data_IF_327497835487
#
_entry.id   IF_327497835487
#
_cell.length_a   1.000
_cell.length_b   1.000
_cell.length_c   1.000
_cell.angle_alpha   90.00
_cell.angle_beta   90.00
_cell.angle_gamma   90.00
#
_symmetry.space_group_name_H-M   'P 1'
#
loop_
_entity.id
_entity.type
_entity.pdbx_description
1 polymer ?
#
# COMPACT_ATOMS: atom_id res chain seq x y z
N UNK A 1 2.98 -26.84 -7.06
CA UNK A 1 4.02 -25.88 -6.64
C UNK A 1 4.08 -25.48 -5.10
N UNK A 2 5.40 -25.74 -4.80
CA UNK A 2 5.26 -25.34 -3.22
C UNK A 2 4.88 -23.75 -2.89
N UNK A 3 4.49 -23.19 -1.53
CA UNK A 3 4.03 -21.74 -1.32
C UNK A 3 5.09 -21.15 -1.60
N UNK A 4 4.75 -19.90 -2.29
CA UNK A 4 5.46 -18.48 -2.36
C UNK A 4 5.83 -18.21 -1.30
N UNK A 5 6.89 -16.96 -0.90
CA UNK A 5 7.11 -16.74 0.17
C UNK A 5 7.21 -15.16 -0.42
N UNK A 6 6.82 -14.25 0.51
CA UNK A 6 6.84 -12.76 0.41
C UNK A 6 7.73 -12.09 0.90
N UNK A 7 8.81 -11.71 0.70
CA UNK A 7 10.09 -10.69 1.42
C UNK A 7 9.65 -9.30 0.79
N UNK A 8 9.70 -8.99 2.22
CA UNK A 8 9.42 -7.48 2.01
C UNK A 8 10.74 -6.55 1.38
N UNK A 9 10.21 -5.83 0.81
CA UNK A 9 11.39 -5.09 0.03
C UNK A 9 11.99 -3.34 0.52
N UNK A 10 11.12 -3.13 1.94
CA UNK A 10 11.26 -2.00 2.38
C UNK A 10 9.83 -1.71 3.13
N UNK A 11 10.00 -0.80 4.07
CA UNK A 11 9.20 0.01 5.09
C UNK A 11 8.43 0.90 4.77
N UNK A 12 7.28 1.03 5.13
CA UNK A 12 6.83 2.79 5.03
C UNK A 12 6.98 3.37 6.53
N UNK A 13 7.85 4.95 6.25
CA UNK A 13 7.66 5.79 7.66
C UNK A 13 6.81 6.98 7.56
N UNK A 14 5.93 6.83 8.47
CA UNK A 14 4.57 7.71 8.18
C UNK A 14 4.51 8.14 10.03
N UNK A 15 3.54 9.68 9.51
CA UNK A 15 3.09 10.08 10.72
C UNK A 15 1.92 9.28 11.39
N UNK A 16 0.81 8.53 10.70
CA UNK A 16 0.00 7.61 11.10
C UNK A 16 0.62 6.44 11.87
N UNK A 17 0.45 6.12 12.91
CA UNK A 17 0.48 5.29 14.05
C UNK A 17 -0.52 4.25 14.34
N UNK A 18 -1.20 4.38 13.95
CA UNK A 18 -2.56 3.43 14.27
C UNK A 18 -3.57 3.44 13.41
N UNK A 19 -4.67 2.41 13.40
CA UNK A 19 -5.63 2.11 12.08
C UNK A 19 -6.44 3.09 12.59
N UNK A 20 -7.25 3.60 13.47
CA UNK A 20 -7.97 4.57 13.77
C UNK A 20 -7.70 6.07 13.09
N UNK A 21 -6.51 6.34 13.26
CA UNK A 21 -5.63 7.69 12.45
C UNK A 21 -6.05 7.38 10.88
N UNK A 22 -6.05 6.35 9.99
CA UNK A 22 -5.97 6.01 8.65
C UNK A 22 -7.16 6.00 8.16
N UNK A 23 -7.06 7.03 6.70
CA UNK A 23 -8.09 7.11 6.09
C UNK A 23 -8.20 5.96 5.24
N UNK A 24 -9.54 5.79 5.19
CA UNK A 24 -9.81 4.44 3.86
C UNK A 24 -9.27 4.32 3.06
N UNK A 25 -8.90 5.36 2.13
CA UNK A 25 -8.00 5.56 0.98
C UNK A 25 -7.15 7.24 1.06
N UNK A 26 -6.21 6.77 0.40
CA UNK A 26 -4.95 7.78 -0.18
C UNK A 26 -5.66 9.02 -0.31
N UNK A 27 -6.70 9.20 -1.35
CA UNK A 27 -7.43 10.37 -1.50
C UNK A 27 -8.01 11.29 -0.65
N UNK A 28 -8.59 10.55 0.49
CA UNK A 28 -9.52 10.47 1.29
C UNK A 28 -8.56 11.46 2.59
N UNK A 29 -7.55 12.78 2.31
CA UNK A 29 -6.55 13.46 3.66
C UNK A 29 -5.14 12.83 3.85
N UNK A 30 -4.75 11.86 3.72
CA UNK A 30 -3.92 10.94 4.25
C UNK A 30 -2.81 11.62 3.62
N UNK A 31 -1.83 11.72 4.57
CA UNK A 31 -0.21 12.86 4.34
C UNK A 31 0.81 11.86 3.37
N UNK A 32 1.73 12.80 3.06
CA UNK A 32 2.93 11.98 2.45
C UNK A 32 3.42 11.28 3.33
N UNK A 33 4.50 10.14 3.09
CA UNK A 33 5.28 9.35 3.51
C UNK A 33 6.28 9.02 3.16
N UNK A 34 7.41 8.33 3.30
CA UNK A 34 8.89 7.57 3.18
C UNK A 34 8.50 6.53 3.26
N UNK A 35 8.81 5.98 1.93
CA UNK A 35 9.04 4.26 2.02
C UNK A 35 10.38 4.35 1.71
N UNK A 36 10.93 4.06 2.69
CA UNK A 36 12.85 3.57 2.74
C UNK A 36 12.41 1.81 1.92
N UNK A 37 13.44 1.76 0.69
CA UNK A 37 14.00 0.81 0.65
C UNK A 37 14.96 -0.38 0.82
N UNK A 38 15.02 -1.54 1.14
CA UNK A 38 16.58 -2.06 1.54
C UNK A 38 17.49 -1.97 0.94
N UNK A 39 18.75 -1.32 1.56
CA UNK A 39 19.75 -0.59 0.39
C UNK A 39 19.84 -1.33 -0.12
N UNK A 40 20.38 -2.99 -0.26
CA UNK A 40 20.76 -4.11 -1.22
C UNK A 40 19.96 -4.22 -2.39
N UNK A 41 18.35 -3.90 -2.45
CA UNK A 41 17.58 -3.16 -3.22
C UNK A 41 17.83 -2.21 -4.10
N UNK A 42 18.28 -1.05 -4.00
CA UNK A 42 17.98 0.22 -4.42
C UNK A 42 18.05 -0.08 -5.46
N UNK A 43 19.26 -0.80 -6.32
CA UNK A 43 19.25 -0.75 -7.70
C UNK A 43 18.05 -0.97 -8.31
N UNK A 44 17.35 -1.14 -8.34
CA UNK A 44 15.74 -1.82 -8.20
C UNK A 44 14.79 -0.45 -8.68
N UNK A 45 15.37 0.65 -7.84
CA UNK A 45 14.95 1.80 -8.04
C UNK A 45 15.26 2.50 -9.08
N UNK A 46 15.96 2.52 -10.28
CA UNK A 46 16.78 2.93 -10.95
C UNK A 46 15.26 3.24 -12.28
N UNK A 47 15.10 4.23 -12.67
CA UNK A 47 14.03 4.47 -13.79
C UNK A 47 12.49 4.95 -13.27
N UNK A 48 12.65 5.26 -11.42
CA UNK A 48 11.96 6.16 -11.14
C UNK A 48 12.51 7.44 -11.00
N UNK A 49 11.76 8.57 -11.24
CA UNK A 49 11.32 9.65 -11.44
C UNK A 49 10.43 10.45 -10.63
N UNK A 50 10.85 11.80 -9.75
CA UNK A 50 9.88 12.80 -9.53
C UNK A 50 8.53 13.18 -10.23
N UNK A 51 7.95 12.84 -9.86
CA UNK A 51 6.45 12.73 -10.51
C UNK A 51 5.34 11.93 -11.49
N UNK A 52 6.60 10.51 -11.05
CA UNK A 52 6.05 9.30 -12.10
C UNK A 52 4.52 8.99 -10.79
N UNK A 53 4.07 8.52 -11.36
CA UNK A 53 2.75 7.96 -10.43
C UNK A 53 3.00 5.86 -10.45
N UNK A 54 2.66 5.32 -9.46
CA UNK A 54 3.40 4.24 -9.17
C UNK A 54 2.01 3.64 -8.20
N UNK A 55 2.24 1.93 -8.02
CA UNK A 55 1.67 1.79 -7.40
C UNK A 55 2.26 0.44 -6.18
N UNK A 56 1.83 1.16 -4.86
CA UNK A 56 2.42 0.54 -3.68
C UNK A 56 2.17 -1.00 -3.64
N UNK A 57 2.33 -1.69 -3.28
CA UNK A 57 1.60 -2.94 -2.52
C UNK A 57 2.82 -3.20 -0.96
N UNK A 58 1.83 -3.42 -0.25
CA UNK A 58 2.18 -3.25 0.93
C UNK A 58 1.25 -4.40 1.83
N UNK A 59 1.89 -5.03 2.90
CA UNK A 59 1.42 -6.07 3.63
C UNK A 59 0.88 -5.93 5.20
N UNK A 60 -0.48 -5.83 5.12
CA UNK A 60 -0.79 -5.64 6.50
C UNK A 60 -0.47 -7.02 7.94
N UNK A 61 0.45 -7.01 8.35
CA UNK A 61 0.82 -7.69 9.21
C UNK A 61 -0.16 -8.22 10.68
N UNK A 62 -0.82 -7.06 10.89
CA UNK A 62 -1.90 -7.15 11.85
C UNK A 62 -3.46 -7.25 11.20
N UNK A 63 -3.46 -7.81 10.27
CA UNK A 63 -4.68 -7.95 9.46
C UNK A 63 -5.44 -9.24 9.76
N UNK A 64 -6.88 -9.35 10.19
CA UNK A 64 -7.54 -11.08 10.46
C UNK A 64 -7.16 -11.29 8.99
N UNK A 65 -6.99 -12.87 8.72
CA UNK A 65 -6.66 -13.32 7.53
C UNK A 65 -8.08 -14.26 7.70
N UNK A 66 -9.08 -14.49 8.28
CA UNK A 66 -10.00 -15.85 8.64
C UNK A 66 -10.58 -14.95 7.83
N UNK A 67 -10.97 -13.53 7.65
CA UNK A 67 -12.57 -12.93 7.49
C UNK A 67 -12.59 -13.26 5.80
N UNK A 68 -13.78 -13.03 5.69
CA UNK A 68 -14.40 -13.93 4.14
C UNK A 68 -15.59 -12.66 3.94
N UNK A 69 -16.36 -12.39 4.68
CA UNK A 69 -17.14 -10.96 4.19
C UNK A 69 -16.90 -10.08 5.50
N UNK A 70 -17.50 -8.85 4.88
CA UNK A 70 -17.29 -7.77 5.67
C UNK A 70 -18.14 -7.01 4.90
N UNK A 71 -18.65 -5.59 5.88
CA UNK A 71 -19.70 -4.56 5.54
C UNK A 71 -18.76 -3.65 4.88
N UNK A 72 -18.92 -3.24 3.49
CA UNK A 72 -18.08 -2.14 2.99
C UNK A 72 -17.78 -0.80 3.44
N UNK A 73 -16.57 -0.43 3.72
CA UNK A 73 -16.17 1.12 4.73
C UNK A 73 -16.86 0.66 6.22
N UNK A 74 -17.01 -0.72 6.37
CA UNK A 74 -18.07 -0.68 7.80
C UNK A 74 -19.56 -0.07 8.25
N UNK A 75 -20.02 0.46 6.90
CA UNK A 75 -21.01 0.72 6.73
C UNK A 75 -22.35 -0.56 7.04
N UNK A 76 -23.13 -0.80 8.15
CA UNK A 76 -23.68 -2.07 8.30
C UNK A 76 -25.47 -1.45 7.10
N UNK A 77 -25.43 -0.55 5.90
CA UNK A 77 -26.57 -0.33 5.58
C UNK A 77 -26.22 -1.01 4.16
N UNK A 78 -24.93 -0.99 3.75
CA UNK A 78 -24.52 -2.01 2.57
C UNK A 78 -24.94 -3.66 3.09
N UNK A 79 -25.24 -4.78 1.88
CA UNK A 79 -24.75 -5.65 2.33
C UNK A 79 -23.49 -6.18 2.65
N UNK A 80 -23.30 -7.48 3.89
CA UNK A 80 -22.51 -8.04 3.90
C UNK A 80 -21.98 -8.76 2.67
N UNK A 81 -20.73 -8.45 1.58
CA UNK A 81 -19.65 -8.86 1.19
C UNK A 81 -18.37 -9.44 0.97
N UNK A 82 -18.29 -10.26 0.24
CA UNK A 82 -16.95 -10.94 0.07
C UNK A 82 -15.64 -10.30 0.24
N UNK A 83 -14.58 -10.18 1.17
CA UNK A 83 -13.60 -9.09 0.54
C UNK A 83 -12.94 -9.32 -0.37
N UNK A 84 -13.42 -10.13 -1.54
CA UNK A 84 -12.77 -10.03 -2.71
C UNK A 84 -13.12 -8.56 -3.12
N UNK A 85 -14.17 -8.54 -2.87
CA UNK A 85 -15.49 -7.56 -3.87
C UNK A 85 -14.93 -6.01 -2.81
N UNK A 86 -13.67 -6.04 -2.27
CA UNK A 86 -13.95 -5.02 -1.21
C UNK A 86 -12.52 -4.74 -1.06
N UNK A 87 -12.34 -3.77 -0.74
CA UNK A 87 -10.73 -3.34 -0.53
C UNK A 87 -10.24 -3.27 1.42
N UNK A 88 -11.23 -3.95 1.97
CA UNK A 88 -11.12 -4.78 3.08
C UNK A 88 -9.51 -5.06 3.38
N UNK A 89 -8.78 -4.60 4.87
CA UNK A 89 -7.40 -4.97 5.14
C UNK A 89 -7.88 -6.47 5.63
N UNK A 90 -8.76 -6.91 5.66
CA UNK A 90 -8.96 -8.10 6.35
C UNK A 90 -9.45 -8.72 5.60
N UNK A 91 -8.39 -10.01 4.91
CA UNK A 91 -8.53 -10.70 3.87
C UNK A 91 -7.62 -11.75 4.18
N UNK A 92 -7.72 -13.09 3.65
CA UNK A 92 -6.93 -14.39 3.26
C UNK A 92 -5.32 -13.93 3.28
N UNK A 93 -5.13 -13.14 2.20
CA UNK A 93 -3.88 -12.69 1.50
C UNK A 93 -3.96 -10.92 2.14
N UNK A 94 -3.64 -10.20 3.33
CA UNK A 94 -3.80 -8.70 3.43
C UNK A 94 -3.28 -7.94 2.98
N UNK A 95 -3.04 -7.92 1.41
CA UNK A 95 -2.18 -7.30 0.36
C UNK A 95 -2.77 -5.51 0.28
N UNK A 96 -2.42 -5.13 0.46
CA UNK A 96 -2.96 -3.45 0.29
C UNK A 96 -2.43 -2.89 -1.12
N UNK A 97 -2.69 -1.84 -1.65
CA UNK A 97 -2.45 -1.47 -2.92
C UNK A 97 -2.67 0.14 -2.84
N UNK A 98 -1.77 0.83 -2.84
CA UNK A 98 -1.93 2.28 -2.81
C UNK A 98 -1.51 2.82 -4.03
N UNK A 99 -2.40 3.34 -4.78
CA UNK A 99 -1.41 4.47 -6.03
C UNK A 99 -0.92 5.68 -5.09
N UNK A 100 0.17 6.12 -5.53
CA UNK A 100 0.56 7.35 -4.99
C UNK A 100 1.64 8.09 -5.98
N UNK A 101 2.10 9.18 -5.89
CA UNK A 101 3.25 10.04 -6.94
C UNK A 101 4.14 9.98 -5.92
N UNK A 102 5.61 9.82 -6.60
CA UNK A 102 6.97 9.77 -6.33
C UNK A 102 7.00 11.49 -6.36
N UNK A 103 7.47 12.20 -5.37
CA UNK A 103 7.55 13.20 -4.72
C UNK A 103 8.74 13.79 -3.88
N UNK A 104 10.07 12.74 -3.97
CA UNK A 104 10.65 12.89 -4.11
C UNK A 104 11.93 11.88 -3.75
N UNK A 105 13.12 11.88 -4.49
CA UNK A 105 13.82 10.48 -4.13
C UNK A 105 15.59 10.84 -3.53
N UNK A 106 15.60 10.30 -2.49
CA UNK A 106 16.98 10.85 -1.77
C UNK A 106 17.37 9.35 -1.44
N UNK A 107 17.92 8.25 -2.37
CA UNK A 107 19.27 7.80 -2.27
C UNK A 107 17.94 6.04 -2.27
N UNK A 108 18.12 5.28 -1.65
CA UNK A 108 17.21 4.21 -1.37
C UNK A 108 15.66 4.97 -0.59
N UNK A 109 15.31 5.83 -0.85
CA UNK A 109 13.85 6.19 -0.14
C UNK A 109 13.59 7.44 -0.82
N UNK A 110 12.28 6.90 -0.96
CA UNK A 110 11.44 7.67 -1.95
C UNK A 110 10.24 8.55 -0.70
N UNK A 111 10.12 9.67 -0.77
CA UNK A 111 8.92 10.61 -0.60
C UNK A 111 7.87 10.28 -2.00
N UNK A 112 6.26 9.59 -1.23
CA UNK A 112 5.64 9.18 -2.03
C UNK A 112 3.88 10.00 -1.20
N UNK A 113 3.28 10.08 -2.33
CA UNK A 113 1.47 10.61 -1.24
C UNK A 113 0.76 10.66 -2.25
N UNK A 114 -0.55 10.71 -1.60
CA UNK A 114 -0.98 10.69 -0.71
C UNK A 114 -0.93 9.38 -0.28
N UNK A 115 -0.59 8.81 1.16
CA UNK A 115 -1.04 6.98 1.08
C UNK A 115 -1.46 7.04 2.85
N UNK A 116 -2.40 6.13 3.23
CA UNK A 116 -3.17 5.53 4.00
C UNK A 116 -2.47 4.64 4.96
N UNK A 117 -1.04 4.09 4.21
CA UNK A 117 -0.39 3.29 5.64
C UNK A 117 0.24 3.88 6.95
N UNK A 118 0.02 2.98 7.37
CA UNK A 118 0.80 3.02 9.02
C UNK A 118 1.89 2.81 9.30
N UNK A 119 2.68 3.57 9.99
CA UNK A 119 4.64 3.60 10.08
C UNK A 119 4.51 1.91 10.43
N UNK A 120 5.76 1.88 9.88
CA UNK A 120 6.47 0.49 9.77
C UNK A 120 5.20 -0.70 9.19
N UNK A 121 4.68 -0.46 8.48
CA UNK A 121 3.52 -1.37 7.28
C UNK A 121 4.96 -1.91 6.24
N UNK A 122 5.16 -3.20 6.02
CA UNK A 122 5.87 -3.46 5.16
C UNK A 122 5.46 -3.67 3.62
N UNK A 123 6.55 -2.54 2.92
CA UNK A 123 5.74 -2.80 1.43
C UNK A 123 7.13 -4.20 0.81
N UNK A 124 6.12 -4.46 -0.01
CA UNK A 124 6.04 -5.81 -0.72
C UNK A 124 7.09 -5.74 -2.34
N UNK A 125 6.33 -5.11 -2.82
CA UNK A 125 6.69 -4.30 -4.22
C UNK A 125 6.04 -3.05 -4.45
N UNK A 126 7.02 -2.10 -5.82
CA UNK A 126 6.74 -1.13 -6.25
C UNK A 126 6.18 -1.25 -8.13
N UNK A 127 4.93 -1.21 -8.24
CA UNK A 127 5.16 -0.97 -9.78
C UNK A 127 4.54 0.09 -10.40
N UNK A 128 5.26 0.59 -11.48
CA UNK A 128 4.67 1.79 -12.04
C UNK A 128 3.38 1.50 -12.68
N UNK A 129 2.23 2.89 -12.49
CA UNK A 129 0.86 2.55 -12.81
C UNK A 129 1.01 2.86 -14.26
N UNK A 130 0.52 2.13 -14.85
CA UNK A 130 0.54 2.03 -16.66
C UNK A 130 -0.53 3.50 -16.57
N UNK A 131 -0.41 3.73 -17.87
CA UNK A 131 -1.49 4.68 -18.33
C UNK A 131 -2.48 3.60 -19.10
N UNK A 132 -3.95 5.02 -19.24
CA UNK A 132 -5.35 3.60 -19.95
C UNK A 132 -4.70 3.64 -21.00
N UNK A 133 -5.46 2.54 -21.64
CA UNK A 133 -5.11 2.04 -23.04
C UNK A 133 -5.92 3.62 -24.10
N UNK A 134 -6.85 4.36 -23.63
CA UNK A 134 -6.98 6.07 -24.26
C UNK A 134 -6.62 7.06 -23.74
N UNK A 135 -5.53 6.84 -23.00
CA UNK A 135 -5.09 8.43 -22.21
C UNK A 135 -3.52 8.18 -23.12
#
# INVERSE_FOLDING_TARGET
MRGAQVRPIGVIRSRIISREQAPKQGSEGAPDAWLEVKPSLAAALDGLAVGDEIIVLTWFPRARRDTLKVYPRSDRRRPLTGVFATRSPDRPNPVGLHPVTVRRIVRNRLRIGPIEAIDGTPVVDIKPQLPTPNS
#
